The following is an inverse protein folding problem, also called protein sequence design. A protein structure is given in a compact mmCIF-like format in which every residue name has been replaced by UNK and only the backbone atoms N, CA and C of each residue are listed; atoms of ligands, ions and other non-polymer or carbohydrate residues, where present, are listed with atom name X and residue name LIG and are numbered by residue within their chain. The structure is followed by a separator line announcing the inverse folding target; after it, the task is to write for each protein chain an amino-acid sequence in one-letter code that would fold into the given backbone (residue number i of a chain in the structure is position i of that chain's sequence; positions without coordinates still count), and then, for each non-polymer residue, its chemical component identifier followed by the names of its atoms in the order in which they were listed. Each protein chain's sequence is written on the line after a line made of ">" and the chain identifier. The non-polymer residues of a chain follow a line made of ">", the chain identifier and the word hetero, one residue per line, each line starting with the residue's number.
data_IF_828680686080
#
_entry.id   IF_828680686080
#
_cell.length_a   1.000
_cell.length_b   1.000
_cell.length_c   1.000
_cell.angle_alpha   90.00
_cell.angle_beta   90.00
_cell.angle_gamma   90.00
#
_symmetry.space_group_name_H-M   'P 1'
#
loop_
_entity.id
_entity.type
_entity.pdbx_description
1 polymer ?
#
# COMPACT_ATOMS: atom_id res chain seq x y z
N UNK A 1 20.75 -52.49 -23.99
CA UNK A 1 20.94 -51.36 -23.40
C UNK A 1 21.52 -50.45 -24.05
N UNK A 2 20.89 -49.33 -25.09
CA UNK A 2 20.61 -48.04 -23.65
C UNK A 2 19.46 -47.53 -25.07
N UNK A 3 19.16 -47.57 -26.18
CA UNK A 3 18.32 -46.23 -26.67
C UNK A 3 17.16 -46.14 -26.24
N UNK A 4 16.19 -47.04 -25.41
CA UNK A 4 14.97 -47.46 -24.44
C UNK A 4 15.27 -46.08 -23.36
N UNK A 5 16.79 -46.14 -22.58
CA UNK A 5 16.79 -45.41 -21.66
C UNK A 5 16.85 -43.87 -22.26
N UNK A 6 17.47 -43.35 -23.34
CA UNK A 6 18.06 -42.54 -23.26
C UNK A 6 16.49 -41.40 -23.55
N UNK A 7 15.99 -42.74 -24.83
CA UNK A 7 14.17 -41.82 -24.91
C UNK A 7 13.61 -41.82 -23.98
N UNK A 8 13.15 -42.64 -22.29
CA UNK A 8 12.76 -42.18 -21.53
C UNK A 8 13.59 -40.98 -20.43
N UNK A 9 14.77 -40.86 -20.64
CA UNK A 9 15.56 -39.94 -20.13
C UNK A 9 15.08 -38.48 -20.77
N UNK A 10 15.07 -38.35 -22.06
CA UNK A 10 14.88 -37.25 -22.60
C UNK A 10 12.68 -36.89 -22.66
N UNK A 11 11.86 -37.72 -22.17
CA UNK A 11 11.20 -37.43 -21.65
C UNK A 11 10.39 -37.03 -20.91
N UNK A 12 11.33 -37.56 -19.45
CA UNK A 12 11.25 -37.18 -18.35
C UNK A 12 11.61 -35.79 -18.24
N UNK A 13 12.84 -35.15 -18.97
CA UNK A 13 13.19 -33.64 -18.87
C UNK A 13 12.07 -32.79 -19.68
N UNK A 14 11.61 -33.43 -20.77
CA UNK A 14 10.77 -32.37 -21.65
C UNK A 14 9.36 -32.36 -20.47
N UNK A 15 8.94 -33.78 -19.56
CA UNK A 15 7.89 -33.25 -18.48
C UNK A 15 8.26 -32.35 -17.82
N UNK A 16 9.43 -32.31 -16.91
CA UNK A 16 9.99 -31.04 -16.37
C UNK A 16 9.39 -29.90 -16.19
N UNK A 17 10.25 -29.46 -17.94
CA UNK A 17 9.92 -28.46 -17.96
C UNK A 17 8.45 -28.11 -18.41
N UNK A 18 7.95 -28.69 -19.02
CA UNK A 18 6.01 -28.69 -19.18
C UNK A 18 6.03 -28.17 -17.66
N UNK A 19 6.27 -28.48 -16.49
CA UNK A 19 5.53 -28.15 -15.00
C UNK A 19 5.79 -27.43 -14.42
N UNK A 20 7.30 -26.14 -15.16
CA UNK A 20 7.31 -24.72 -15.25
C UNK A 20 6.95 -23.85 -14.95
N UNK A 21 5.57 -23.65 -14.17
CA UNK A 21 4.78 -22.51 -14.33
C UNK A 21 5.67 -21.32 -14.02
N UNK A 22 6.15 -20.83 -15.29
CA UNK A 22 7.11 -19.40 -15.47
C UNK A 22 5.66 -18.24 -15.03
N UNK A 23 5.68 -17.85 -13.77
CA UNK A 23 5.29 -16.96 -13.33
C UNK A 23 5.57 -15.04 -13.65
N UNK A 24 5.08 -15.31 -15.17
CA UNK A 24 5.25 -13.41 -15.25
C UNK A 24 4.78 -12.34 -14.47
N UNK A 25 5.65 -12.38 -13.45
CA UNK A 25 4.88 -11.02 -13.07
C UNK A 25 5.19 -9.62 -14.24
N UNK A 26 3.78 -9.55 -14.27
CA UNK A 26 3.32 -8.61 -15.33
C UNK A 26 3.94 -7.68 -14.80
N UNK A 27 5.33 -6.85 -15.26
CA UNK A 27 6.26 -5.75 -15.28
C UNK A 27 5.05 -4.52 -15.76
N UNK A 28 3.92 -4.08 -15.30
CA UNK A 28 3.27 -2.79 -15.67
C UNK A 28 4.16 -1.94 -16.34
N UNK A 29 3.52 -1.85 -17.84
CA UNK A 29 4.38 -0.68 -18.31
C UNK A 29 4.41 0.78 -17.54
N UNK A 30 5.78 1.37 -17.96
CA UNK A 30 5.52 2.44 -17.70
C UNK A 30 4.16 3.59 -17.74
N UNK A 31 3.19 3.66 -16.95
CA UNK A 31 2.61 4.63 -17.01
C UNK A 31 2.57 5.37 -15.83
N UNK A 32 2.71 6.79 -16.04
CA UNK A 32 3.10 7.98 -15.35
C UNK A 32 1.60 7.89 -13.91
N UNK A 33 1.59 7.06 -13.72
CA UNK A 33 0.62 6.50 -12.67
C UNK A 33 0.66 5.92 -11.33
N UNK A 34 0.06 5.49 -10.40
CA UNK A 34 0.01 4.78 -9.28
C UNK A 34 0.30 3.22 -9.63
N UNK A 35 1.32 2.13 -8.47
CA UNK A 35 1.39 1.10 -9.15
C UNK A 35 -0.02 0.63 -8.45
N UNK A 36 -0.85 -0.43 -9.23
CA UNK A 36 -2.27 -0.88 -8.96
C UNK A 36 -1.91 -1.60 -7.89
N UNK A 37 -0.78 -2.60 -7.72
CA UNK A 37 -1.00 -3.22 -6.10
C UNK A 37 -0.67 -2.45 -5.06
N UNK A 38 0.15 -1.30 -5.00
CA UNK A 38 0.33 -0.42 -3.84
C UNK A 38 -1.20 0.37 -3.66
N UNK A 39 -1.86 0.92 -4.99
CA UNK A 39 -3.49 1.41 -4.52
C UNK A 39 -4.23 0.37 -4.09
N UNK A 40 -3.92 -1.19 -4.67
CA UNK A 40 -5.10 -2.09 -3.71
C UNK A 40 -4.57 -2.07 -2.30
N UNK A 41 -3.46 -2.17 -2.02
CA UNK A 41 -3.00 -2.12 -0.81
C UNK A 41 -3.75 -0.81 0.10
N UNK A 42 -3.51 0.56 -0.49
CA UNK A 42 -4.26 1.49 0.63
C UNK A 42 -5.95 1.01 0.30
N UNK A 43 -5.95 0.92 -0.72
CA UNK A 43 -7.79 0.77 -0.62
C UNK A 43 -8.03 -0.28 0.58
N UNK A 44 -7.46 -1.88 0.64
CA UNK A 44 -7.52 -2.62 1.87
C UNK A 44 -7.78 -1.58 2.68
N UNK A 45 -6.16 -1.01 2.90
CA UNK A 45 -5.89 0.01 4.22
C UNK A 45 -7.21 0.37 4.73
N UNK A 46 -8.01 1.41 3.20
CA UNK A 46 -9.01 2.56 3.92
C UNK A 46 -10.44 1.68 4.05
N UNK A 47 -10.55 0.08 3.58
CA UNK A 47 -11.73 -0.24 4.00
C UNK A 47 -12.16 -0.73 5.59
N UNK A 48 -10.62 -1.07 6.38
CA UNK A 48 -10.86 -0.68 8.22
C UNK A 48 -10.93 0.74 8.50
N UNK A 49 -11.13 1.48 8.03
CA UNK A 49 -11.07 2.65 8.56
C UNK A 49 -13.17 3.44 8.45
N UNK A 50 -13.33 3.78 9.50
CA UNK A 50 -14.08 4.81 9.46
C UNK A 50 -13.63 6.89 9.31
N UNK A 51 -14.15 7.15 8.52
CA UNK A 51 -13.51 8.56 7.84
C UNK A 51 -15.14 9.58 7.91
N UNK A 52 -15.30 9.60 9.16
CA UNK A 52 -16.93 10.78 9.21
C UNK A 52 -16.70 11.77 9.04
N UNK A 53 -15.07 12.42 8.41
CA UNK A 53 -15.38 13.90 7.50
C UNK A 53 -14.81 13.76 6.39
N UNK A 54 -14.79 12.44 5.33
CA UNK A 54 -14.90 12.22 4.34
C UNK A 54 -13.19 12.80 3.73
N UNK A 55 -12.15 12.79 4.61
CA UNK A 55 -10.94 13.34 4.55
C UNK A 55 -10.55 12.10 3.47
N UNK A 56 -10.77 10.90 2.69
CA UNK A 56 -10.37 10.37 2.27
C UNK A 56 -11.31 9.95 0.83
N UNK A 57 -12.31 10.77 0.45
CA UNK A 57 -13.08 11.51 -0.73
C UNK A 57 -12.61 11.08 -1.91
N UNK A 58 -11.19 11.98 -1.93
CA UNK A 58 -10.25 11.83 -3.75
C UNK A 58 -9.77 10.44 -3.77
N UNK A 59 -9.63 9.47 -2.43
CA UNK A 59 -9.39 8.10 -3.15
C UNK A 59 -10.59 7.19 -3.93
N UNK A 60 -10.51 7.40 -5.06
CA UNK A 60 -11.56 7.01 -6.16
C UNK A 60 -10.16 7.45 -7.47
N UNK A 61 -9.99 6.32 -8.72
CA UNK A 61 -9.87 6.24 -9.46
C UNK A 61 -8.22 6.52 -9.16
N UNK A 62 -7.20 7.57 -9.98
CA UNK A 62 -5.73 7.43 -9.57
C UNK A 62 -5.31 7.33 -8.74
N UNK A 63 -4.18 6.98 -7.64
CA UNK A 63 -3.92 6.14 -6.77
C UNK A 63 -3.28 7.71 -6.30
N UNK A 64 -2.10 8.33 -7.22
CA UNK A 64 -1.00 9.63 -7.52
C UNK A 64 -1.81 10.54 -7.06
N UNK A 65 -2.98 10.87 -7.48
CA UNK A 65 -4.01 12.05 -7.17
C UNK A 65 -4.69 12.09 -5.88
N UNK A 66 -4.68 11.14 -5.17
CA UNK A 66 -5.29 10.93 -3.77
C UNK A 66 -4.32 11.96 -2.59
N UNK A 67 -5.57 12.70 -1.94
CA UNK A 67 -5.25 13.58 -0.82
C UNK A 67 -4.64 12.54 0.58
N UNK A 68 -3.12 12.91 0.81
CA UNK A 68 -2.28 12.21 1.07
C UNK A 68 -1.26 11.91 0.74
N UNK A 69 -1.43 11.40 -0.79
CA UNK A 69 -0.80 10.43 -1.47
C UNK A 69 0.30 10.82 -2.30
N UNK A 70 2.03 10.62 -1.93
CA UNK A 70 2.62 11.26 -2.92
C UNK A 70 3.69 10.07 -3.59
N UNK A 71 3.65 10.25 -4.62
CA UNK A 71 4.14 9.48 -5.56
C UNK A 71 5.54 9.18 -6.13
N UNK A 72 6.57 8.90 -6.35
CA UNK A 72 8.00 8.83 -7.17
C UNK A 72 7.44 9.08 -8.33
N UNK A 73 7.93 9.75 -9.57
CA UNK A 73 7.29 10.61 -10.65
C UNK A 73 7.75 9.93 -11.58
N UNK A 74 9.51 9.19 -11.27
CA UNK A 74 9.73 8.06 -12.86
C UNK A 74 8.86 6.56 -12.33
N UNK A 75 9.62 6.26 -10.74
CA UNK A 75 8.90 5.13 -10.65
C UNK A 75 7.38 4.52 -10.82
N UNK A 76 6.62 5.41 -10.02
CA UNK A 76 5.20 5.46 -9.84
C UNK A 76 5.08 4.49 -8.64
N UNK A 77 5.90 4.71 -7.74
CA UNK A 77 5.75 3.86 -6.25
C UNK A 77 5.24 4.84 -5.36
N UNK A 78 4.27 4.27 -4.60
CA UNK A 78 4.11 5.52 -3.44
C UNK A 78 5.23 5.75 -2.43
N UNK A 79 5.35 6.88 -2.44
CA UNK A 79 6.66 7.13 -1.41
C UNK A 79 6.35 8.12 -0.20
N UNK A 80 5.53 8.59 0.25
CA UNK A 80 4.71 9.25 1.02
C UNK A 80 2.87 8.75 1.16
N UNK A 81 2.63 8.38 2.54
CA UNK A 81 1.39 8.55 2.81
C UNK A 81 1.13 9.70 4.17
N UNK A 82 0.96 10.78 4.13
CA UNK A 82 0.09 11.39 5.34
C UNK A 82 -0.76 11.75 5.12
N UNK A 83 -1.69 11.01 6.45
CA UNK A 83 -2.98 10.86 7.23
C UNK A 83 -2.69 11.28 8.13
N UNK A 84 -2.19 12.50 8.67
CA UNK A 84 -2.14 13.22 9.86
C UNK A 84 -3.38 13.97 10.02
N UNK A 85 -4.54 13.87 11.11
CA UNK A 85 -5.62 14.94 11.30
C UNK A 85 -5.14 16.14 11.18
N UNK A 86 -5.20 17.61 10.48
CA UNK A 86 -5.47 18.99 10.73
C UNK A 86 -5.42 19.38 11.96
N UNK A 87 -6.66 18.68 12.41
CA UNK A 87 -7.46 19.22 13.90
C UNK A 87 -6.14 18.96 14.63
N UNK A 88 -5.46 19.83 15.24
CA UNK A 88 -4.49 19.68 16.54
C UNK A 88 -5.28 20.11 17.62
N UNK A 89 -5.23 19.56 18.90
CA UNK A 89 -5.52 20.02 19.98
C UNK A 89 -5.29 21.34 20.50
N UNK A 90 -4.61 21.93 19.64
CA UNK A 90 -3.72 23.50 20.45
C UNK A 90 -4.90 24.38 20.12
N UNK A 91 -5.95 24.46 19.41
CA UNK A 91 -7.18 25.32 18.85
C UNK A 91 -8.02 24.63 19.35
N UNK A 92 -8.52 24.86 20.91
CA UNK A 92 -9.21 24.89 21.73
C UNK A 92 -10.55 25.75 21.30
N UNK A 93 -10.38 26.65 20.42
CA UNK A 93 -11.49 27.19 19.80
C UNK A 93 -12.47 26.53 18.82
N UNK A 94 -11.50 25.21 18.30
CA UNK A 94 -12.07 24.26 17.17
C UNK A 94 -12.28 23.13 18.28
N UNK A 95 -12.10 23.28 19.38
CA UNK A 95 -12.68 21.62 19.62
C UNK A 95 -14.03 21.78 19.88
N UNK A 96 -14.74 22.65 19.21
CA UNK A 96 -16.24 22.38 19.22
C UNK A 96 -16.81 22.29 18.30
N UNK A 97 -15.70 22.09 17.36
CA UNK A 97 -16.45 21.89 16.02
C UNK A 97 -16.38 20.59 15.23
N UNK A 98 -15.80 19.37 15.97
CA UNK A 98 -15.71 17.86 15.75
C UNK A 98 -14.76 17.39 15.58
N UNK A 99 -15.05 16.35 17.29
CA UNK A 99 -14.38 15.08 17.22
C UNK A 99 -14.45 13.83 15.94
N UNK A 100 -15.42 14.19 14.83
CA UNK A 100 -15.43 13.82 13.97
C UNK A 100 -14.63 14.02 12.63
N UNK A 101 -13.17 14.60 13.53
CA UNK A 101 -12.47 14.74 12.07
C UNK A 101 -10.87 13.36 11.91
N UNK A 102 -11.24 12.47 12.88
CA UNK A 102 -10.45 11.53 13.14
C UNK A 102 -10.60 10.77 12.28
N UNK A 103 -9.82 9.69 11.33
CA UNK A 103 -9.99 8.27 11.55
C UNK A 103 -9.96 7.38 12.08
N UNK A 104 -11.11 6.75 12.18
CA UNK A 104 -10.86 5.44 13.27
C UNK A 104 -10.91 4.60 12.88
N UNK A 105 -10.24 3.34 13.80
CA UNK A 105 -10.65 2.13 13.25
C UNK A 105 -8.98 1.13 13.59
N UNK A 106 -9.57 0.11 12.55
CA UNK A 106 -7.89 -0.70 12.50
C UNK A 106 -6.94 -0.04 11.59
N UNK A 107 -5.34 -0.44 11.83
CA UNK A 107 -4.75 -0.42 11.36
C UNK A 107 -4.80 -1.88 10.16
N UNK A 108 -5.30 -1.96 9.11
CA UNK A 108 -4.78 -2.80 8.10
C UNK A 108 -3.19 -3.39 7.98
N UNK A 109 -3.06 -4.20 7.96
CA UNK A 109 -1.38 -4.63 7.69
C UNK A 109 -0.94 -4.32 6.08
N UNK A 110 -2.65 -4.41 5.34
CA UNK A 110 -2.19 -3.92 3.90
C UNK A 110 -0.77 -2.51 3.69
N UNK A 111 -0.80 -2.57 4.70
CA UNK A 111 0.36 -0.92 4.79
C UNK A 111 1.67 -1.56 4.40
N UNK A 112 2.12 -2.75 5.34
CA UNK A 112 3.33 -3.26 5.12
C UNK A 112 3.37 -3.65 3.02
N UNK A 113 2.61 -3.54 2.42
CA UNK A 113 2.85 -3.97 1.04
C UNK A 113 3.00 -2.70 0.45
N UNK A 114 3.64 -1.79 1.05
CA UNK A 114 4.20 -0.20 0.16
C UNK A 114 5.51 -0.30 0.69
N UNK A 115 5.85 -0.83 -0.23
CA UNK A 115 7.70 -1.20 0.58
C UNK A 115 8.63 -0.09 -0.35
N UNK A 116 8.30 0.59 -0.90
CA UNK A 116 8.51 2.07 -1.20
C UNK A 116 8.51 3.32 -0.19
N UNK A 117 7.40 2.64 0.77
CA UNK A 117 7.08 4.36 1.48
C UNK A 117 8.34 4.76 2.58
N UNK A 118 8.88 5.76 2.13
CA UNK A 118 9.71 6.39 2.98
C UNK A 118 9.10 7.56 4.19
N UNK A 119 7.91 7.71 3.74
CA UNK A 119 7.52 8.69 4.99
C UNK A 119 5.95 8.23 5.31
N UNK A 120 5.78 8.40 6.67
CA UNK A 120 3.90 7.75 6.81
C UNK A 120 3.99 8.62 8.22
N UNK A 121 2.75 9.76 7.91
CA UNK A 121 2.31 10.44 9.04
C UNK A 121 0.84 10.30 9.22
N UNK A 122 0.51 9.00 10.76
CA UNK A 122 -1.00 8.74 10.75
C UNK A 122 -1.29 9.79 11.82
N UNK A 123 -0.25 10.68 12.97
CA UNK A 123 -0.73 11.17 13.83
C UNK A 123 -2.15 11.92 14.28
N UNK A 124 -2.80 11.79 15.17
CA UNK A 124 -3.62 12.90 15.64
C UNK A 124 -4.79 12.11 15.60
N UNK A 125 -5.33 10.89 14.78
CA UNK A 125 -5.73 9.82 14.34
C UNK A 125 -6.41 8.88 15.39
N UNK A 126 -7.52 8.48 15.58
CA UNK A 126 -7.92 7.32 16.72
C UNK A 126 -7.55 5.54 15.91
N UNK A 127 -6.71 5.07 16.05
CA UNK A 127 -6.61 3.52 16.01
C UNK A 127 -6.81 2.64 16.87
N UNK A 128 -7.43 3.07 18.02
CA UNK A 128 -7.92 2.13 18.76
C UNK A 128 -6.60 1.46 19.59
N UNK A 129 -5.42 2.65 20.08
CA UNK A 129 -4.36 1.91 20.62
C UNK A 129 -3.35 1.35 19.96
N UNK A 130 -3.29 1.25 18.88
CA UNK A 130 -2.53 0.42 18.45
C UNK A 130 -1.04 0.98 18.13
N UNK A 131 -0.07 0.75 18.49
CA UNK A 131 1.18 1.04 18.17
C UNK A 131 1.53 0.82 16.82
N UNK A 132 1.78 1.67 15.48
CA UNK A 132 2.19 2.06 14.65
C UNK A 132 3.44 1.36 14.74
N UNK A 133 3.98 0.41 13.85
CA UNK A 133 5.53 -0.06 14.21
C UNK A 133 6.46 0.89 13.70
N UNK A 134 7.57 1.49 14.51
CA UNK A 134 8.89 2.40 14.39
C UNK A 134 9.12 2.53 13.15
N UNK A 135 8.97 0.98 12.08
CA UNK A 135 9.42 1.07 11.17
C UNK A 135 9.13 2.05 9.82
N UNK A 136 8.17 3.49 9.65
CA UNK A 136 7.91 4.26 9.34
C UNK A 136 8.31 5.63 10.05
N UNK A 137 9.08 5.61 11.03
CA UNK A 137 9.36 6.97 11.86
C UNK A 137 10.45 7.66 11.56
N UNK A 138 11.17 6.54 11.00
CA UNK A 138 13.06 6.62 11.01
C UNK A 138 13.40 7.24 9.44
N UNK A 139 12.81 7.59 8.84
CA UNK A 139 13.12 8.50 7.66
C UNK A 139 13.01 10.20 7.49
N UNK A 140 12.93 10.75 8.10
CA UNK A 140 12.55 12.10 8.10
C UNK A 140 12.98 12.77 9.53
N UNK A 141 14.04 12.71 10.15
CA UNK A 141 14.39 13.39 10.70
C UNK A 141 16.32 13.54 10.30
#
# INVERSE_FOLDING_TARGET
>A
MSGVLVFTFFLFELLAIATVSVSFSNGSSYHVGCLESERGALLRFKQDLQDPSNRLASWIGYGCAWAGVVCDNVTGHIVELNLRNPFTYDDLSQYKSNPRSMLVGKLNPSLLDLKHLSYLDLSYNDFQGVQIPRLFVLRGI
#
